data_IF_974370949998
#
_entry.id   IF_974370949998
#
_cell.length_a   1.000
_cell.length_b   1.000
_cell.length_c   1.000
_cell.angle_alpha   90.00
_cell.angle_beta   90.00
_cell.angle_gamma   90.00
#
_symmetry.space_group_name_H-M   'P 1'
#
loop_
_entity.id
_entity.type
_entity.pdbx_description
1 polymer ?
#
# COMPACT_ATOMS: atom_id res chain seq x y z
N UNK A 1 22.46 19.04 5.33
CA UNK A 1 21.49 18.59 6.16
C UNK A 1 21.71 17.04 6.80
N UNK A 2 21.97 15.46 5.34
CA UNK A 2 22.59 14.93 6.45
C UNK A 2 23.77 14.95 7.26
N UNK A 3 24.93 15.24 7.32
CA UNK A 3 25.94 15.64 7.94
C UNK A 3 25.54 16.14 9.00
N UNK A 4 24.67 16.98 9.06
CA UNK A 4 23.92 18.32 10.36
C UNK A 4 23.09 17.73 10.98
N UNK A 5 22.57 16.88 10.66
CA UNK A 5 21.74 15.99 11.30
C UNK A 5 22.38 15.10 11.98
N UNK A 6 23.46 13.95 11.79
CA UNK A 6 24.08 12.69 11.82
C UNK A 6 25.02 13.56 13.01
N UNK A 7 25.43 14.96 13.24
CA UNK A 7 26.30 15.53 14.09
C UNK A 7 25.56 15.53 15.67
N UNK A 8 24.43 15.93 15.08
CA UNK A 8 23.15 15.83 16.47
C UNK A 8 22.63 14.85 17.37
N UNK A 9 22.42 13.78 16.03
CA UNK A 9 21.68 12.24 16.70
C UNK A 9 22.16 11.98 15.48
N UNK A 10 21.97 10.01 15.52
CA UNK A 10 21.66 9.10 14.51
C UNK A 10 20.23 8.71 14.18
N UNK A 11 19.60 8.21 15.43
CA UNK A 11 18.56 7.32 15.58
C UNK A 11 17.53 7.88 17.09
N UNK A 12 17.22 7.96 17.82
CA UNK A 12 15.85 8.07 19.13
C UNK A 12 15.38 7.39 19.08
N UNK A 13 14.49 6.92 17.73
CA UNK A 13 13.60 6.25 17.60
C UNK A 13 12.21 7.21 17.90
N UNK A 14 11.33 7.41 17.59
CA UNK A 14 10.52 8.28 17.19
C UNK A 14 9.42 7.80 18.30
N UNK A 15 9.07 6.73 18.17
CA UNK A 15 8.28 6.27 19.54
C UNK A 15 8.25 6.92 20.46
N UNK A 16 9.41 6.77 20.78
CA UNK A 16 10.04 6.75 22.06
C UNK A 16 10.72 8.21 22.61
N UNK A 17 11.54 9.46 21.39
CA UNK A 17 11.83 10.39 21.68
C UNK A 17 11.69 11.02 20.51
N UNK A 18 10.27 11.61 20.53
CA UNK A 18 10.15 12.21 18.52
C UNK A 18 10.77 13.63 18.69
N UNK A 19 11.23 13.93 17.34
CA UNK A 19 12.19 15.40 16.91
C UNK A 19 11.37 15.84 15.80
N UNK A 20 11.49 16.70 15.63
CA UNK A 20 10.58 17.64 14.87
C UNK A 20 10.88 17.74 13.54
N UNK A 21 12.02 17.36 12.73
CA UNK A 21 12.27 17.18 11.84
C UNK A 21 11.29 16.17 10.88
N UNK A 22 10.37 15.13 11.41
CA UNK A 22 9.57 14.07 11.58
C UNK A 22 8.06 14.52 11.01
N UNK A 23 7.84 15.32 12.21
CA UNK A 23 6.86 16.66 12.30
C UNK A 23 6.69 17.27 11.27
N UNK A 24 7.71 18.05 10.71
CA UNK A 24 7.61 19.15 9.40
C UNK A 24 7.96 18.30 8.30
N UNK A 25 7.93 17.21 8.22
CA UNK A 25 8.28 16.09 7.38
C UNK A 25 6.77 15.56 7.07
N UNK A 26 5.94 15.34 7.84
CA UNK A 26 4.56 14.79 8.16
C UNK A 26 3.75 16.08 7.32
N UNK A 27 3.73 17.31 8.43
CA UNK A 27 2.93 18.00 7.62
C UNK A 27 3.30 18.88 5.73
N UNK A 28 4.51 18.93 5.73
CA UNK A 28 4.83 18.88 4.32
C UNK A 28 4.05 18.20 3.53
N UNK A 29 3.86 16.39 3.80
CA UNK A 29 3.84 15.86 3.08
C UNK A 29 2.04 15.18 2.92
N UNK A 30 1.46 15.80 4.02
CA UNK A 30 0.07 15.95 4.14
C UNK A 30 -0.47 17.08 3.76
N UNK A 31 0.08 17.95 3.52
CA UNK A 31 0.10 19.06 2.54
C UNK A 31 -0.33 18.93 1.05
N UNK A 32 1.17 17.77 0.45
CA UNK A 32 1.35 17.91 -1.05
C UNK A 32 0.13 16.29 -0.92
N UNK A 33 -0.12 15.81 -0.65
CA UNK A 33 -1.32 14.59 -0.54
C UNK A 33 -2.36 15.14 -1.36
N UNK A 34 -2.47 14.72 -2.54
CA UNK A 34 -3.59 15.17 -3.27
C UNK A 34 -5.73 15.36 -2.40
N UNK A 35 -6.17 15.69 -3.42
CA UNK A 35 -7.37 15.59 -2.61
C UNK A 35 -7.95 16.32 -1.15
N UNK A 36 -8.80 16.94 -0.78
CA UNK A 36 -9.16 17.86 0.54
C UNK A 36 -9.24 17.36 1.82
N UNK A 37 -9.51 16.11 1.90
CA UNK A 37 -9.91 15.34 2.66
C UNK A 37 -8.80 15.92 4.36
N UNK A 38 -8.80 15.69 5.31
CA UNK A 38 -8.12 15.86 6.30
C UNK A 38 -7.42 14.52 6.38
N UNK A 39 -5.79 14.23 6.44
CA UNK A 39 -4.59 13.57 6.40
C UNK A 39 -3.57 13.42 7.59
N UNK A 40 -2.92 12.02 8.02
CA UNK A 40 -2.34 12.21 8.88
C UNK A 40 -1.24 11.54 7.98
N UNK A 41 0.19 11.68 8.13
CA UNK A 41 1.56 10.61 8.01
C UNK A 41 1.75 9.66 8.92
N UNK A 42 2.47 8.93 8.36
CA UNK A 42 2.98 7.64 9.07
C UNK A 42 4.24 7.41 8.46
N UNK A 43 5.79 7.02 9.19
CA UNK A 43 6.72 6.74 8.31
C UNK A 43 7.36 5.43 8.51
N UNK A 44 7.82 4.94 7.73
CA UNK A 44 8.13 3.42 7.59
C UNK A 44 10.04 3.41 6.74
N UNK A 45 10.54 2.66 7.21
CA UNK A 45 12.21 2.32 6.24
C UNK A 45 11.78 2.45 5.10
N UNK A 46 10.53 1.65 4.33
CA UNK A 46 10.72 1.07 3.18
C UNK A 46 8.78 1.37 2.51
N UNK A 47 9.32 1.34 1.37
CA UNK A 47 8.08 0.96 0.67
C UNK A 47 7.22 -0.54 0.76
N UNK A 48 8.03 -1.49 1.22
CA UNK A 48 7.25 -2.54 1.78
C UNK A 48 6.71 -2.28 3.08
N UNK A 49 7.44 -1.90 3.34
CA UNK A 49 6.75 -1.66 4.78
C UNK A 49 5.59 -0.73 5.26
N UNK A 50 5.51 0.60 4.39
CA UNK A 50 4.69 1.61 4.32
C UNK A 50 3.17 0.63 3.44
N UNK A 51 3.16 0.12 2.14
CA UNK A 51 2.08 -1.15 1.70
C UNK A 51 1.63 -2.06 2.95
N UNK A 52 2.50 -2.60 3.39
CA UNK A 52 1.70 -3.43 4.85
C UNK A 52 1.38 -2.73 5.98
N UNK A 53 1.60 -1.34 6.10
CA UNK A 53 1.15 -0.70 7.32
C UNK A 53 0.01 0.22 6.64
N UNK A 54 -0.38 0.23 5.33
CA UNK A 54 -1.49 0.44 4.34
C UNK A 54 -2.64 -0.22 5.11
N UNK A 55 -2.15 -1.65 4.32
CA UNK A 55 -3.01 -2.45 4.55
C UNK A 55 -3.85 -3.15 5.51
N UNK A 56 -2.97 -2.78 6.88
CA UNK A 56 -3.23 -2.60 8.35
C UNK A 56 -4.36 -1.54 8.61
N UNK A 57 -3.72 -0.31 8.53
CA UNK A 57 -4.81 0.42 8.55
C UNK A 57 -6.08 0.18 7.79
N UNK A 58 -5.90 -0.24 7.03
CA UNK A 58 -7.53 -0.57 6.05
C UNK A 58 -8.11 -1.50 6.22
N UNK A 59 -7.54 -2.65 6.87
CA UNK A 59 -8.48 -3.60 7.55
C UNK A 59 -8.95 -3.25 9.04
N UNK A 60 -8.30 -2.44 9.81
CA UNK A 60 -8.31 -1.92 11.03
C UNK A 60 -9.65 -1.40 11.10
N UNK A 61 -9.42 -0.46 9.99
CA UNK A 61 -10.68 0.75 9.78
C UNK A 61 -12.04 0.02 9.21
N UNK A 62 -11.78 -0.51 8.16
CA UNK A 62 -13.02 -1.47 7.21
C UNK A 62 -13.36 -2.86 7.51
N UNK A 63 -12.74 -3.47 9.21
CA UNK A 63 -13.23 -4.82 9.31
C UNK A 63 -12.98 -5.88 8.41
N UNK A 64 -12.60 -5.43 7.15
CA UNK A 64 -12.67 -6.34 6.05
C UNK A 64 -11.43 -6.85 5.80
N UNK A 65 -11.14 -8.53 5.04
CA UNK A 65 -9.97 -9.00 5.36
C UNK A 65 -8.82 -9.03 4.01
N UNK A 66 -10.24 -8.84 3.05
CA UNK A 66 -9.68 -8.83 1.39
C UNK A 66 -9.52 -7.82 1.02
N UNK A 67 -7.93 -7.78 -0.08
CA UNK A 67 -7.21 -6.94 -0.87
C UNK A 67 -7.08 -7.29 -1.86
N UNK A 68 -7.28 -6.30 -2.75
CA UNK A 68 -7.47 -6.64 -4.34
C UNK A 68 -6.18 -5.73 -4.82
N UNK A 69 -5.50 -6.45 -5.49
CA UNK A 69 -4.20 -6.09 -6.12
C UNK A 69 -4.45 -5.97 -7.69
N UNK A 70 -3.12 -5.38 -8.93
CA UNK A 70 -3.68 -5.59 -10.07
C UNK A 70 -2.67 -6.51 -10.41
N UNK A 71 -2.58 -7.17 -11.71
CA UNK A 71 -1.95 -7.63 -12.81
C UNK A 71 -0.66 -6.84 -12.99
N UNK A 72 0.84 -7.12 -13.28
CA UNK A 72 1.72 -6.46 -13.67
C UNK A 72 1.74 -5.44 -12.53
N UNK A 73 1.12 -5.29 -11.34
CA UNK A 73 1.41 -4.85 -9.69
C UNK A 73 2.84 -4.98 -9.11
N UNK A 74 3.45 -4.10 -8.41
CA UNK A 74 4.91 -4.30 -7.55
C UNK A 74 4.48 -3.36 -6.61
N UNK A 75 4.30 -4.51 -5.24
CA UNK A 75 4.39 -3.66 -4.40
C UNK A 75 5.56 -4.17 -3.23
N UNK A 76 6.42 -5.30 -3.40
CA UNK A 76 7.60 -4.83 -2.70
C UNK A 76 8.16 -6.61 -2.42
N UNK A 77 8.66 -6.77 -1.26
CA UNK A 77 9.79 -8.43 -1.22
C UNK A 77 9.35 -8.80 0.40
N UNK A 78 8.51 -7.79 1.43
CA UNK A 78 7.95 -8.69 1.93
C UNK A 78 7.06 -9.59 2.05
N UNK A 79 6.80 -10.76 3.15
CA UNK A 79 5.62 -11.98 2.45
C UNK A 79 4.82 -11.43 2.15
N UNK A 80 3.37 -10.16 2.70
CA UNK A 80 2.20 -9.95 1.95
C UNK A 80 2.80 -9.22 1.19
N UNK A 81 3.88 -8.03 0.68
CA UNK A 81 3.95 -7.23 -0.38
C UNK A 81 4.41 -8.53 -1.82
N UNK A 82 5.02 -9.73 -1.18
CA UNK A 82 4.91 -10.12 -2.28
C UNK A 82 4.05 -11.01 -3.11
N UNK A 83 2.92 -11.55 -1.77
CA UNK A 83 1.99 -11.95 -2.10
C UNK A 83 1.22 -11.37 -3.32
N UNK A 84 0.87 -9.91 -3.24
CA UNK A 84 0.43 -8.72 -3.78
C UNK A 84 1.29 -8.26 -4.76
N UNK A 85 2.67 -9.01 -5.15
CA UNK A 85 3.77 -8.31 -6.44
C UNK A 85 3.10 -9.29 -7.49
N UNK A 86 2.80 -8.95 -8.97
CA UNK A 86 2.48 -9.87 -9.62
C UNK A 86 3.19 -11.05 -9.90
N UNK A 87 4.44 -10.11 -10.64
CA UNK A 87 5.45 -11.04 -11.34
C UNK A 87 6.18 -12.17 -10.31
N UNK A 88 5.92 -13.12 -10.98
CA UNK A 88 6.71 -14.75 -9.75
C UNK A 88 8.25 -14.84 -9.99
N UNK A 89 8.81 -14.68 -11.19
CA UNK A 89 10.78 -14.54 -11.40
C UNK A 89 10.66 -13.00 -11.25
N UNK A 90 12.03 -12.48 -10.63
CA UNK A 90 12.54 -13.41 -9.50
C UNK A 90 11.84 -12.76 -7.96
N UNK A 91 11.07 -12.05 -8.21
CA UNK A 91 10.36 -11.81 -6.66
C UNK A 91 9.64 -12.88 -5.37
N UNK A 92 8.81 -13.90 -6.24
CA UNK A 92 8.19 -14.90 -5.37
C UNK A 92 8.64 -16.56 -5.27
N UNK A 93 8.96 -16.70 -6.78
CA UNK A 93 9.28 -18.19 -6.46
C UNK A 93 9.74 -18.70 -5.68
N UNK A 94 9.65 -19.67 -4.92
CA UNK A 94 9.67 -20.60 -3.98
C UNK A 94 9.60 -19.92 -2.67
N UNK A 95 8.68 -19.16 -2.31
CA UNK A 95 9.31 -17.84 -0.97
C UNK A 95 8.07 -18.42 -0.24
N UNK A 96 7.02 -19.48 -0.89
CA UNK A 96 5.49 -19.50 -0.32
C UNK A 96 5.46 -20.37 0.81
N UNK A 97 4.19 -20.71 1.18
CA UNK A 97 3.06 -20.24 1.66
C UNK A 97 2.96 -18.30 1.58
N UNK A 98 1.81 -18.31 0.53
CA UNK A 98 1.79 -16.69 1.08
C UNK A 98 0.49 -16.09 1.75
N UNK A 99 0.63 -14.91 1.87
CA UNK A 99 -0.58 -14.44 3.06
C UNK A 99 -1.96 -14.44 2.05
N UNK A 100 -2.73 -14.99 3.36
CA UNK A 100 -4.23 -15.15 2.57
C UNK A 100 -5.26 -13.75 2.01
N UNK A 101 -6.06 -13.99 1.60
CA UNK A 101 -7.50 -12.78 1.41
C UNK A 101 -6.40 -11.73 0.49
N UNK A 102 -5.57 -12.25 -0.54
CA UNK A 102 -5.12 -11.43 -1.24
C UNK A 102 -5.49 -11.56 -2.98
N UNK A 103 -6.57 -11.09 -3.43
CA UNK A 103 -6.84 -11.21 -4.83
C UNK A 103 -6.82 -10.54 -6.25
N UNK A 104 -6.48 -10.77 -7.19
CA UNK A 104 -6.21 -10.44 -8.70
C UNK A 104 -6.72 -9.69 -9.51
N UNK A 105 -6.80 -8.76 -10.05
CA UNK A 105 -7.59 -8.46 -11.53
C UNK A 105 -6.74 -7.80 -12.53
N UNK A 106 -6.88 -8.06 -13.83
CA UNK A 106 -6.63 -7.26 -15.03
C UNK A 106 -6.07 -5.99 -14.66
N UNK A 107 -5.14 -5.36 -15.19
CA UNK A 107 -4.75 -3.77 -14.88
C UNK A 107 -5.46 -3.18 -16.07
N UNK A 108 -6.10 -2.46 -16.07
CA UNK A 108 -6.62 -1.33 -17.14
C UNK A 108 -5.53 -1.07 -18.46
N UNK A 109 -5.67 -1.46 -19.52
CA UNK A 109 -4.74 -0.73 -20.60
C UNK A 109 -5.31 -0.72 -22.02
N UNK A 110 -4.53 -0.41 -22.84
CA UNK A 110 -4.73 -0.21 -24.37
C UNK A 110 -5.26 -1.39 -24.88
N UNK A 111 -4.57 -2.34 -24.31
CA UNK A 111 -5.17 -4.14 -24.76
C UNK A 111 -6.02 -4.74 -23.97
N UNK A 112 -6.65 -4.22 -22.70
CA UNK A 112 -7.36 -5.02 -22.25
C UNK A 112 -8.02 -3.86 -21.17
N UNK A 113 -8.94 -3.57 -22.47
CA UNK A 113 -9.66 -1.83 -21.65
C UNK A 113 -10.99 -2.41 -20.44
N UNK A 114 -10.57 -1.82 -19.62
CA UNK A 114 -11.70 -2.03 -18.57
C UNK A 114 -12.75 -0.98 -18.71
N UNK A 115 -14.09 -0.66 -19.27
CA UNK A 115 -14.97 0.03 -20.42
C UNK A 115 -15.52 0.88 -18.94
N UNK A 116 -15.64 0.17 -18.05
CA UNK A 116 -16.58 1.03 -16.68
C UNK A 116 -16.56 0.39 -15.82
N UNK A 117 -17.04 1.16 -14.67
CA UNK A 117 -16.85 0.45 -13.06
C UNK A 117 -18.07 -0.45 -13.02
N UNK A 118 -19.04 -0.68 -14.02
CA UNK A 118 -19.89 -1.88 -14.28
C UNK A 118 -19.01 -3.07 -14.46
N UNK A 119 -18.14 -3.10 -14.84
CA UNK A 119 -17.06 -4.48 -15.25
C UNK A 119 -16.42 -4.71 -14.37
N UNK A 120 -16.10 -3.79 -13.45
CA UNK A 120 -14.76 -3.78 -12.18
C UNK A 120 -16.08 -4.93 -11.32
N UNK A 121 -17.35 -4.18 -10.87
CA UNK A 121 -18.58 -4.78 -10.36
C UNK A 121 -18.62 -6.45 -10.35
N UNK A 122 -19.17 -6.39 -12.06
CA UNK A 122 -18.92 -7.68 -12.31
C UNK A 122 -18.00 -9.05 -11.88
N UNK A 123 -16.78 -8.04 -12.26
CA UNK A 123 -15.18 -8.93 -12.14
C UNK A 123 -15.60 -9.24 -10.50
N UNK A 124 -15.85 -8.11 -9.17
CA UNK A 124 -16.19 -8.60 -8.28
C UNK A 124 -17.14 -9.67 -7.86
N UNK A 125 -18.21 -9.22 -8.52
CA UNK A 125 -18.87 -10.46 -8.41
C UNK A 125 -18.61 -11.75 -8.52
N UNK A 126 -18.15 -11.89 -9.96
CA UNK A 126 -17.73 -13.25 -10.29
C UNK A 126 -16.78 -14.10 -9.46
N UNK A 127 -15.67 -12.96 -9.06
CA UNK A 127 -14.96 -13.91 -8.36
C UNK A 127 -15.39 -14.14 -6.60
N UNK A 128 -16.22 -14.13 -6.47
CA UNK A 128 -17.34 -14.01 -5.08
C UNK A 128 -16.41 -13.24 -4.02
N UNK A 129 -15.88 -11.94 -4.38
CA UNK A 129 -15.20 -10.85 -3.49
C UNK A 129 -15.92 -10.31 -3.33
N UNK A 130 -17.56 -9.61 -3.69
CA UNK A 130 -18.43 -9.20 -3.28
C UNK A 130 -18.93 -9.48 -1.75
N UNK A 131 -18.51 -8.88 -1.00
CA UNK A 131 -19.01 -7.67 0.68
C UNK A 131 -18.16 -7.09 1.51
N UNK A 132 -16.69 -7.86 1.37
CA UNK A 132 -15.34 -7.25 2.19
C UNK A 132 -14.58 -6.89 1.18
N UNK A 133 -14.38 -5.73 -0.06
CA UNK A 133 -12.78 -5.58 -0.04
C UNK A 133 -13.14 -4.58 -0.33
N UNK A 134 -11.86 -4.13 -0.27
CA UNK A 134 -10.85 -2.88 -0.47
C UNK A 134 -9.96 -2.86 -1.13
N UNK A 135 -10.01 -1.92 -2.45
CA UNK A 135 -9.40 -1.83 -3.41
C UNK A 135 -8.00 -0.63 -2.73
N UNK A 136 -6.56 -0.92 -2.91
CA UNK A 136 -5.66 -0.16 -2.95
C UNK A 136 -5.30 0.21 -3.84
N UNK A 137 -6.57 1.27 -4.47
CA UNK A 137 -6.45 2.37 -5.27
C UNK A 137 -5.07 3.24 -4.83
N UNK A 138 -4.22 3.80 -5.26
CA UNK A 138 -3.45 5.08 -4.91
C UNK A 138 -3.83 6.04 -4.67
N UNK A 139 -3.60 5.90 -3.10
CA UNK A 139 -4.15 7.00 -2.72
C UNK A 139 -3.62 8.93 -3.43
N UNK A 140 -4.13 8.86 -4.12
CA UNK A 140 -3.80 9.73 -5.24
C UNK A 140 -5.45 9.98 -6.12
N UNK A 141 -6.50 10.91 -5.59
CA UNK A 141 -7.44 11.44 -7.26
C UNK A 141 -6.15 11.94 -8.42
#
# INVERSE_FOLDING_TARGET
AVKDQAEKYLHTDFTAVPYESLVELAEKLVKLAPGNTPKVAAFFNSGAEAIENAVKIARAHTKRPAIIVFENAFHGRTLLTMTMTHKAMPYKYHFGPFAPEIYRLPFPSSSHPMANIEDFEKILVNTRIFLETFVIYQILP
#
